data_IF_211575967184
#
_entry.id   IF_211575967184
#
_cell.length_a   1.000
_cell.length_b   1.000
_cell.length_c   1.000
_cell.angle_alpha   90.00
_cell.angle_beta   90.00
_cell.angle_gamma   90.00
#
_symmetry.space_group_name_H-M   'P 1'
#
loop_
_entity.id
_entity.type
_entity.pdbx_description
1 polymer ?
#
# COMPACT_ATOMS: atom_id res chain seq x y z
N UNK A 1 -1.92 26.22 9.00
CA UNK A 1 -1.27 24.45 8.17
C UNK A 1 -1.73 24.88 6.50
N UNK A 2 -0.57 24.17 5.89
CA UNK A 2 -1.40 24.20 4.24
C UNK A 2 -1.55 23.17 3.82
N UNK A 3 -2.64 22.78 3.32
CA UNK A 3 -3.39 21.60 2.65
C UNK A 3 -2.49 21.30 0.92
N UNK A 4 -2.17 20.33 0.81
CA UNK A 4 -2.80 19.77 -0.99
C UNK A 4 -4.02 19.00 -0.73
N UNK A 5 -4.15 19.28 -1.76
CA UNK A 5 -5.79 18.29 -1.64
C UNK A 5 -5.63 17.34 -3.12
N UNK A 6 -5.81 16.35 -2.84
CA UNK A 6 -6.14 15.50 -4.42
C UNK A 6 -7.25 14.71 -4.36
N UNK A 7 -7.75 14.48 -5.24
CA UNK A 7 -9.06 13.80 -5.55
C UNK A 7 -8.82 12.64 -6.67
N UNK A 8 -9.59 11.70 -6.47
CA UNK A 8 -9.72 10.13 -7.27
C UNK A 8 -10.57 11.42 -8.12
N UNK A 9 -10.70 10.17 -9.52
CA UNK A 9 -11.42 10.61 -11.01
C UNK A 9 -12.80 10.52 -10.55
N UNK A 10 -13.50 10.28 -10.25
CA UNK A 10 -14.60 10.13 -9.14
C UNK A 10 -15.53 11.83 -9.23
N UNK A 11 -16.70 11.77 -9.47
CA UNK A 11 -17.01 12.72 -9.88
C UNK A 11 -17.79 13.62 -8.13
N UNK A 12 -17.99 12.83 -7.65
CA UNK A 12 -18.08 12.79 -5.94
C UNK A 12 -17.17 13.47 -5.17
N UNK A 13 -15.54 12.94 -5.36
CA UNK A 13 -14.55 12.95 -5.17
C UNK A 13 -13.96 14.34 -6.02
N UNK A 14 -14.34 14.86 -7.18
CA UNK A 14 -14.42 15.77 -7.96
C UNK A 14 -14.88 17.40 -7.27
N UNK A 15 -15.95 17.16 -7.30
CA UNK A 15 -17.30 17.85 -6.54
C UNK A 15 -16.63 18.25 -5.00
N UNK A 16 -16.31 17.81 -4.11
CA UNK A 16 -15.83 17.36 -3.00
C UNK A 16 -14.13 18.11 -2.57
N UNK A 17 -13.54 17.72 -3.51
CA UNK A 17 -12.48 18.93 -4.22
C UNK A 17 -12.43 20.29 -4.40
N UNK A 18 -13.55 20.88 -5.33
CA UNK A 18 -13.86 22.08 -5.65
C UNK A 18 -14.43 22.51 -4.40
N UNK A 19 -15.26 21.87 -3.41
CA UNK A 19 -15.33 22.75 -1.71
C UNK A 19 -14.83 22.91 -1.30
N UNK A 20 -14.06 21.90 -0.93
CA UNK A 20 -12.51 22.21 0.28
C UNK A 20 -11.23 22.80 -0.36
N UNK A 21 -11.28 22.91 -1.29
CA UNK A 21 -9.90 23.95 -1.87
C UNK A 21 -11.27 25.45 -2.04
N UNK A 22 -12.25 25.70 -2.42
CA UNK A 22 -12.95 26.84 -1.69
C UNK A 22 -13.13 27.33 -0.55
N UNK A 23 -12.85 26.32 0.60
CA UNK A 23 -13.46 27.09 1.44
C UNK A 23 -11.57 27.17 2.48
N UNK A 24 -10.58 26.25 2.28
CA UNK A 24 -9.16 26.36 2.48
C UNK A 24 -8.23 26.66 2.05
N UNK A 25 -8.56 26.72 0.34
CA UNK A 25 -7.57 27.12 -0.61
C UNK A 25 -6.74 26.21 -0.93
N UNK A 26 -5.84 25.96 -1.97
CA UNK A 26 -5.48 24.67 -2.80
C UNK A 26 -3.76 25.15 -2.74
N UNK A 27 -2.79 24.22 -2.12
CA UNK A 27 -1.44 24.62 -1.58
C UNK A 27 -0.50 23.47 -2.89
N UNK A 28 0.38 24.09 -3.54
CA UNK A 28 1.29 23.04 -4.18
C UNK A 28 1.73 22.36 -3.04
N UNK A 29 2.30 20.83 -3.83
CA UNK A 29 2.50 20.17 -2.66
C UNK A 29 4.37 20.75 -1.99
N UNK A 30 4.76 21.34 -3.25
CA UNK A 30 6.37 21.04 -2.32
C UNK A 30 5.88 22.09 -1.39
N UNK A 31 4.82 23.19 -1.30
CA UNK A 31 4.96 23.80 -0.15
C UNK A 31 3.65 23.67 1.18
N UNK A 32 3.32 22.38 0.77
CA UNK A 32 2.45 21.92 1.66
C UNK A 32 2.93 21.17 3.23
N UNK A 33 1.87 21.00 3.94
CA UNK A 33 2.40 20.41 5.61
C UNK A 33 1.88 19.38 5.66
N UNK A 34 0.65 19.49 4.66
CA UNK A 34 -0.56 18.02 4.94
C UNK A 34 -0.89 17.45 3.29
N UNK A 35 -1.17 16.32 3.08
CA UNK A 35 -1.68 16.08 1.72
C UNK A 35 -3.15 15.62 2.47
N UNK A 36 -4.46 16.20 1.65
CA UNK A 36 -5.59 15.58 2.42
C UNK A 36 -6.18 14.57 0.55
N UNK A 37 -6.28 13.55 0.67
CA UNK A 37 -6.54 12.41 -0.12
C UNK A 37 -8.15 12.28 -0.26
N UNK A 38 -8.74 12.59 -1.58
CA UNK A 38 -10.60 12.28 -1.24
C UNK A 38 -10.82 11.34 -2.29
N UNK A 39 -11.08 10.30 -1.85
CA UNK A 39 -11.46 9.12 -2.84
C UNK A 39 -11.67 7.67 -1.93
N UNK A 40 -11.48 6.65 -2.33
CA UNK A 40 -11.01 5.36 -1.11
C UNK A 40 -9.93 5.03 -1.37
N UNK A 41 -9.93 3.62 -0.79
CA UNK A 41 -8.06 3.17 -0.30
C UNK A 41 -7.22 3.32 -1.48
N UNK A 42 -8.11 3.28 -2.74
CA UNK A 42 -7.20 3.02 -3.76
C UNK A 42 -6.49 4.15 -4.05
N UNK A 43 -7.23 5.50 -4.28
CA UNK A 43 -6.96 6.72 -4.40
C UNK A 43 -5.62 7.08 -3.25
N UNK A 44 -6.10 6.71 -2.24
CA UNK A 44 -5.05 6.56 -0.65
C UNK A 44 -3.81 6.30 -1.27
N UNK A 45 -3.75 4.82 -1.64
CA UNK A 45 -2.35 4.26 -1.79
C UNK A 45 -2.01 5.16 -2.77
N UNK A 46 -2.73 5.18 -4.47
CA UNK A 46 -1.61 5.93 -4.98
C UNK A 46 -1.28 7.49 -4.85
N UNK A 47 -1.97 8.43 -4.18
CA UNK A 47 -1.26 9.38 -3.51
C UNK A 47 -0.06 9.33 -1.97
N UNK A 48 -0.30 7.98 -1.44
CA UNK A 48 1.39 7.59 -0.27
C UNK A 48 2.17 7.11 -1.75
N UNK A 49 2.26 6.66 -2.23
CA UNK A 49 2.97 6.36 -3.48
C UNK A 49 3.41 7.67 -4.55
N UNK A 50 2.85 8.30 -4.26
CA UNK A 50 3.33 9.71 -5.41
C UNK A 50 4.08 10.42 -4.60
N UNK A 51 3.71 10.79 -3.42
CA UNK A 51 3.91 11.45 -1.90
C UNK A 51 5.14 10.79 -1.49
N UNK A 52 5.76 9.94 -1.31
CA UNK A 52 7.01 9.15 -0.96
C UNK A 52 8.02 10.29 -0.72
N UNK A 53 8.58 11.19 -1.58
CA UNK A 53 9.93 11.85 -1.81
C UNK A 53 9.44 12.90 -1.03
N UNK A 54 8.13 13.26 -1.25
CA UNK A 54 7.91 14.56 -0.26
C UNK A 54 7.69 14.32 1.53
N UNK A 55 7.34 13.05 1.77
CA UNK A 55 7.39 12.76 3.48
C UNK A 55 6.17 13.29 4.24
N UNK A 56 5.55 13.31 3.37
CA UNK A 56 4.28 14.60 3.63
C UNK A 56 2.99 13.24 4.38
N UNK A 57 2.36 13.85 5.72
CA UNK A 57 1.47 13.24 5.83
C UNK A 57 -0.26 12.85 4.98
N UNK A 58 -0.35 12.27 4.94
CA UNK A 58 -1.69 12.33 4.53
C UNK A 58 -2.75 11.94 5.04
N UNK A 59 -3.82 12.55 5.17
CA UNK A 59 -5.46 12.37 5.46
C UNK A 59 -6.31 12.05 4.42
N UNK A 60 -7.15 10.71 4.35
CA UNK A 60 -7.72 10.48 3.65
C UNK A 60 -8.81 10.38 4.46
N UNK A 61 -10.01 10.88 3.39
CA UNK A 61 -11.32 11.74 3.26
C UNK A 61 -12.39 10.49 1.86
N UNK A 62 -12.74 9.70 2.88
CA UNK A 62 -13.87 8.57 1.88
C UNK A 62 -15.19 9.68 1.16
N UNK A 63 -15.04 9.04 -0.21
CA UNK A 63 -16.13 10.26 -0.88
C UNK A 63 -16.61 8.74 -1.59
N UNK A 64 -16.72 7.79 -1.30
CA UNK A 64 -17.52 6.42 -1.61
C UNK A 64 -17.91 5.74 -0.81
N UNK A 65 -17.80 4.26 -0.85
CA UNK A 65 -17.88 3.31 -0.12
C UNK A 65 -16.94 2.78 1.01
N UNK A 66 -17.21 2.88 2.28
CA UNK A 66 -16.88 2.17 3.60
C UNK A 66 -15.25 1.65 2.78
N UNK A 67 -13.75 2.63 3.91
CA UNK A 67 -12.46 1.99 2.99
C UNK A 67 -12.17 1.48 4.45
N UNK A 68 -10.92 1.44 4.65
CA UNK A 68 -10.17 0.78 5.40
C UNK A 68 -8.68 1.90 6.05
N UNK A 69 -8.42 2.56 4.84
CA UNK A 69 -7.88 3.93 5.18
C UNK A 69 -8.27 5.22 4.81
N UNK A 70 -9.40 5.16 5.32
CA UNK A 70 -10.61 6.51 4.81
C UNK A 70 -10.93 6.99 6.21
N UNK A 71 -10.76 8.04 6.98
CA UNK A 71 -11.76 8.73 7.57
C UNK A 71 -13.24 9.12 7.00
N UNK A 72 -14.07 9.38 7.83
CA UNK A 72 -15.33 9.92 6.90
C UNK A 72 -15.17 11.22 6.55
N UNK A 73 -15.67 11.42 5.31
CA UNK A 73 -15.89 13.02 4.84
C UNK A 73 -16.86 13.90 5.84
N UNK A 74 -15.75 15.09 6.17
CA UNK A 74 -16.87 15.96 6.72
C UNK A 74 -15.81 17.34 6.27
N UNK A 75 -16.34 18.85 5.86
CA UNK A 75 -16.24 19.72 5.44
C UNK A 75 -15.46 20.56 6.15
N UNK A 76 -16.30 20.82 7.31
CA UNK A 76 -15.86 21.53 8.28
C UNK A 76 -14.82 21.56 9.66
N UNK A 77 -14.24 22.73 10.06
CA UNK A 77 -12.97 22.27 10.72
C UNK A 77 -11.74 21.59 10.14
N UNK A 78 -12.03 21.35 8.98
CA UNK A 78 -10.66 20.26 8.66
C UNK A 78 -9.02 20.49 9.16
N UNK A 79 -9.11 21.88 9.29
CA UNK A 79 -7.49 21.84 9.74
C UNK A 79 -6.98 21.38 11.21
N UNK A 80 -8.14 21.54 12.56
CA UNK A 80 -8.37 20.74 13.63
C UNK A 80 -8.40 19.49 13.65
N UNK A 81 -9.45 18.89 12.66
CA UNK A 81 -9.58 17.39 12.10
C UNK A 81 -8.03 16.91 12.04
N UNK A 82 -7.82 17.40 10.99
CA UNK A 82 -6.11 17.14 10.31
C UNK A 82 -5.46 17.05 11.71
N UNK A 83 -5.32 17.78 12.74
CA UNK A 83 -4.12 18.15 13.66
C UNK A 83 -4.72 17.25 15.17
N UNK A 84 -5.66 16.98 15.16
CA UNK A 84 -6.63 15.90 15.69
C UNK A 84 -6.48 14.41 15.30
N UNK A 85 -5.90 14.24 14.15
CA UNK A 85 -5.75 12.51 13.34
C UNK A 85 -4.36 11.98 14.56
N UNK A 86 -5.05 10.67 15.08
CA UNK A 86 -3.75 9.97 15.20
C UNK A 86 -2.65 9.98 13.72
N UNK A 87 -1.76 9.46 13.89
CA UNK A 87 -0.64 9.32 12.56
C UNK A 87 -0.49 8.15 13.06
N UNK A 88 -0.90 7.40 11.88
CA UNK A 88 -0.17 5.76 11.50
C UNK A 88 1.49 6.17 10.61
N UNK A 89 2.34 5.48 11.61
CA UNK A 89 3.65 5.35 10.49
C UNK A 89 3.69 4.17 9.44
N UNK A 90 3.71 4.53 8.25
CA UNK A 90 3.60 3.51 6.82
C UNK A 90 5.25 3.21 6.68
N UNK A 91 5.49 2.16 6.69
CA UNK A 91 7.09 1.39 6.08
C UNK A 91 6.73 0.84 4.54
N UNK A 92 7.10 1.09 3.43
CA UNK A 92 7.06 0.92 2.39
C UNK A 92 8.31 -0.46 2.38
N UNK A 93 7.79 -1.38 1.46
CA UNK A 93 9.00 -2.36 1.15
C UNK A 93 10.20 -1.65 0.35
N UNK A 94 10.97 -1.90 0.58
CA UNK A 94 12.14 -2.27 -0.28
C UNK A 94 12.50 -3.25 -1.02
N UNK A 95 12.20 -3.59 -2.62
CA UNK A 95 12.44 -4.35 -3.03
C UNK A 95 13.64 -3.96 -4.06
N UNK A 96 14.76 -5.35 -4.20
CA UNK A 96 16.03 -5.38 -4.94
C UNK A 96 15.83 -6.42 -6.09
N UNK A 97 15.41 -6.24 -7.04
CA UNK A 97 15.66 -7.75 -8.32
C UNK A 97 16.49 -7.63 -9.03
N UNK A 98 17.51 -8.85 -8.81
CA UNK A 98 18.23 -9.17 -10.09
C UNK A 98 18.13 -10.24 -10.77
N UNK A 99 18.09 -9.49 -12.21
CA UNK A 99 17.88 -10.31 -13.33
C UNK A 99 19.04 -11.31 -13.48
N UNK A 100 18.40 -12.64 -14.67
CA UNK A 100 18.97 -13.63 -15.03
C UNK A 100 20.80 -12.93 -15.81
N UNK A 101 20.22 -11.81 -16.51
CA UNK A 101 21.76 -11.41 -16.51
C UNK A 101 22.95 -10.15 -15.54
N UNK A 102 22.09 -10.29 -14.42
CA UNK A 102 23.33 -10.12 -13.31
C UNK A 102 22.65 -8.52 -13.35
N UNK A 103 21.40 -7.82 -14.13
CA UNK A 103 21.11 -6.37 -13.90
C UNK A 103 20.24 -6.53 -12.75
N UNK A 104 20.76 -5.03 -11.66
CA UNK A 104 19.60 -4.92 -10.49
C UNK A 104 18.34 -3.99 -10.85
N UNK A 105 17.33 -4.28 -10.07
CA UNK A 105 16.28 -3.04 -9.48
C UNK A 105 15.91 -3.33 -8.64
N UNK A 106 15.94 -1.64 -8.58
CA UNK A 106 15.31 -1.14 -6.91
C UNK A 106 14.33 -0.59 -6.65
N UNK A 107 13.22 -0.80 -6.16
CA UNK A 107 11.97 0.31 -5.92
C UNK A 107 11.12 0.33 -4.69
N UNK A 108 10.52 0.80 -4.24
CA UNK A 108 9.80 0.74 -3.38
C UNK A 108 7.99 1.48 -3.28
N UNK A 109 7.39 0.01 -2.08
CA UNK A 109 6.08 -0.63 -2.56
C UNK A 109 5.29 -0.15 -1.69
N UNK A 110 4.54 1.01 -1.72
CA UNK A 110 3.67 0.42 -0.37
C UNK A 110 2.55 0.26 -0.06
N UNK A 111 1.89 -0.74 -1.20
CA UNK A 111 1.08 -2.06 -1.31
C UNK A 111 1.98 -3.34 -1.22
N UNK A 112 2.42 -3.82 -1.91
CA UNK A 112 3.07 -5.53 -2.47
C UNK A 112 4.45 -5.10 -2.83
N UNK A 113 5.09 -5.66 -3.36
CA UNK A 113 6.05 -6.64 -3.93
C UNK A 113 5.54 -7.80 -4.58
N UNK A 114 4.99 -8.21 -6.05
CA UNK A 114 4.50 -8.95 -6.46
C UNK A 114 5.71 -9.71 -7.82
N UNK A 115 5.68 -11.01 -7.29
CA UNK A 115 6.12 -11.78 -8.65
C UNK A 115 5.00 -12.42 -9.16
N UNK A 116 5.13 -12.51 -10.49
CA UNK A 116 4.07 -13.24 -11.15
C UNK A 116 4.47 -14.03 -12.25
N UNK A 117 4.13 -15.10 -12.57
CA UNK A 117 4.61 -15.79 -13.91
C UNK A 117 4.24 -15.41 -15.08
N UNK A 118 5.33 -14.84 -16.13
CA UNK A 118 4.99 -14.85 -17.55
C UNK A 118 3.99 -15.36 -18.44
N UNK A 119 4.29 -16.76 -18.27
CA UNK A 119 3.87 -17.94 -19.19
C UNK A 119 2.76 -18.95 -18.47
N UNK A 120 2.08 -19.84 -19.44
CA UNK A 120 1.38 -20.95 -18.64
C UNK A 120 2.04 -21.82 -17.98
N UNK A 121 3.29 -21.95 -17.63
CA UNK A 121 4.19 -22.89 -17.33
C UNK A 121 3.98 -21.94 -15.52
N UNK A 122 4.00 -23.26 -14.41
CA UNK A 122 4.09 -22.61 -13.03
C UNK A 122 5.35 -22.37 -12.94
N UNK A 123 5.30 -21.30 -11.74
CA UNK A 123 6.42 -20.52 -11.16
C UNK A 123 7.07 -21.67 -10.29
N UNK A 124 8.33 -21.60 -10.10
CA UNK A 124 9.01 -22.69 -8.92
C UNK A 124 9.93 -21.45 -8.23
N UNK A 125 9.85 -21.53 -6.91
CA UNK A 125 10.32 -20.46 -5.88
C UNK A 125 10.33 -20.96 -4.65
N UNK A 126 12.31 -20.53 -4.84
CA UNK A 126 12.76 -21.11 -2.98
C UNK A 126 12.25 -19.55 -2.33
N UNK A 127 11.93 -20.07 -1.20
CA UNK A 127 11.80 -18.91 -0.52
C UNK A 127 12.79 -18.97 0.91
N UNK A 128 13.39 -17.65 1.32
CA UNK A 128 14.41 -17.88 2.47
C UNK A 128 13.87 -16.66 3.08
N UNK A 129 13.93 -16.50 4.25
CA UNK A 129 13.79 -15.41 5.21
C UNK A 129 14.59 -14.81 6.37
N UNK A 130 15.34 -14.00 6.69
CA UNK A 130 16.76 -13.47 7.19
C UNK A 130 17.29 -15.34 7.33
N UNK A 131 18.35 -14.98 6.05
CA UNK A 131 18.83 -15.70 5.87
C UNK A 131 18.90 -17.41 5.58
N UNK A 132 17.21 -17.55 6.32
CA UNK A 132 16.81 -19.34 6.93
C UNK A 132 15.87 -19.78 5.09
N UNK A 133 16.74 -20.68 4.51
CA UNK A 133 15.79 -21.52 3.95
C UNK A 133 14.25 -21.72 4.16
N UNK A 134 13.83 -20.90 4.12
CA UNK A 134 12.28 -21.68 4.42
C UNK A 134 11.41 -22.57 4.12
N UNK A 135 11.33 -22.31 2.45
CA UNK A 135 10.78 -23.29 1.28
C UNK A 135 11.51 -23.89 0.10
N UNK A 136 12.01 -24.86 -0.30
CA UNK A 136 12.31 -25.07 -0.78
C UNK A 136 12.01 -25.15 -2.70
N UNK A 137 10.65 -25.12 -2.71
CA UNK A 137 9.99 -25.17 -3.79
C UNK A 137 8.53 -25.43 -3.83
N UNK A 138 8.14 -23.57 -3.63
CA UNK A 138 6.82 -23.64 -3.98
C UNK A 138 6.66 -23.26 -5.42
N UNK A 139 5.49 -24.03 -5.80
CA UNK A 139 4.92 -24.30 -7.22
C UNK A 139 3.24 -23.65 -7.17
N UNK A 140 3.90 -22.16 -7.58
CA UNK A 140 2.45 -20.99 -7.85
C UNK A 140 2.20 -20.69 -9.47
N UNK A 141 1.66 -19.40 -9.27
CA UNK A 141 1.41 -18.83 -10.38
C UNK A 141 2.32 -17.38 -10.26
N UNK A 142 2.40 -17.66 -8.69
CA UNK A 142 3.56 -16.08 -7.84
C UNK A 142 3.54 -15.85 -6.70
N UNK A 143 3.95 -15.06 -5.64
CA UNK A 143 4.02 -14.68 -4.79
C UNK A 143 3.72 -13.08 -4.54
N UNK A 144 3.56 -13.13 -3.47
CA UNK A 144 3.14 -11.10 -2.54
C UNK A 144 3.91 -11.15 -1.71
N UNK A 145 4.76 -9.97 -1.21
CA UNK A 145 4.80 -9.95 -0.09
C UNK A 145 4.17 -8.51 0.15
N UNK A 146 3.36 -8.37 1.16
CA UNK A 146 2.50 -7.20 0.99
C UNK A 146 2.76 -6.11 2.87
N UNK A 147 2.42 -5.37 2.87
CA UNK A 147 2.81 -4.19 4.05
C UNK A 147 1.03 -4.51 4.51
N UNK A 148 1.24 -3.73 5.80
CA UNK A 148 0.10 -3.28 5.94
C UNK A 148 -0.90 -2.88 5.67
N UNK A 149 -0.66 -1.78 5.10
CA UNK A 149 -2.00 -0.68 3.71
C UNK A 149 -1.87 -1.01 2.31
N UNK A 150 -1.52 -2.28 1.92
CA UNK A 150 -1.38 -3.20 0.78
C UNK A 150 -2.25 -4.66 1.25
N UNK A 151 -2.50 -4.59 2.50
CA UNK A 151 -3.01 -6.34 2.62
C UNK A 151 -4.51 -6.10 2.27
N UNK A 152 -5.07 -5.12 2.03
CA UNK A 152 -6.57 -4.64 1.89
C UNK A 152 -6.69 -5.11 0.03
N UNK A 153 -5.17 -4.35 -0.08
CA UNK A 153 -5.13 -5.04 -1.88
C UNK A 153 -4.99 -5.73 -2.35
N UNK A 154 -4.01 -6.16 -3.59
CA UNK A 154 -3.97 -7.64 -4.56
C UNK A 154 -3.90 -8.32 -3.55
N UNK A 155 -3.17 -8.05 -1.95
CA UNK A 155 -3.08 -9.18 -1.30
C UNK A 155 -4.15 -9.90 -0.62
N UNK A 156 -5.20 -9.39 -0.53
CA UNK A 156 -6.60 -9.68 -0.24
C UNK A 156 -7.33 -10.35 -1.40
N UNK A 157 -7.06 -10.32 -2.67
CA UNK A 157 -7.55 -10.73 -4.13
C UNK A 157 -6.52 -12.40 -3.73
N UNK A 158 -5.15 -12.73 -3.21
CA UNK A 158 -4.86 -13.61 -3.41
C UNK A 158 -5.52 -14.40 -2.17
N UNK A 159 -6.49 -13.73 -1.35
CA UNK A 159 -6.58 -14.42 0.25
C UNK A 159 -5.50 -14.44 1.22
N UNK A 160 -4.56 -13.57 0.91
CA UNK A 160 -4.41 -13.00 2.46
C UNK A 160 -4.65 -12.39 3.43
N UNK A 161 -4.39 -12.28 4.53
CA UNK A 161 -4.65 -11.67 5.74
C UNK A 161 -4.83 -9.86 5.71
N UNK A 162 -5.81 -9.35 6.25
CA UNK A 162 -6.05 -8.37 6.54
C UNK A 162 -5.38 -7.69 7.66
N UNK A 163 -4.17 -7.05 8.01
CA UNK A 163 -3.25 -6.41 8.58
C UNK A 163 -3.90 -4.87 8.95
N UNK A 164 -3.50 -4.72 10.70
CA UNK A 164 -3.75 -3.63 10.81
C UNK A 164 -2.80 -2.91 10.56
N UNK A 165 -3.20 -1.53 10.12
CA UNK A 165 -2.36 -0.30 10.32
C UNK A 165 -1.01 -0.75 11.70
N UNK A 166 0.23 -0.23 11.94
CA UNK A 166 0.95 -0.58 12.91
C UNK A 166 0.44 -1.69 13.01
N UNK A 167 0.27 -2.70 13.10
CA UNK A 167 0.30 -4.17 13.72
C UNK A 167 2.11 -4.51 13.52
N UNK A 168 2.50 -4.23 12.88
CA UNK A 168 4.55 -4.51 12.97
C UNK A 168 4.66 -6.04 12.18
N UNK A 169 3.82 -5.94 11.42
CA UNK A 169 3.81 -7.14 10.56
C UNK A 169 3.51 -7.24 8.85
N UNK A 170 4.50 -7.72 7.77
CA UNK A 170 3.68 -8.19 6.90
C UNK A 170 3.34 -9.32 6.20
N UNK A 171 2.62 -9.61 5.50
CA UNK A 171 2.46 -10.80 4.57
C UNK A 171 2.90 -11.25 3.51
N UNK A 172 3.31 -12.71 3.63
CA UNK A 172 4.21 -13.41 2.39
C UNK A 172 2.89 -14.43 1.96
N UNK A 173 2.02 -14.21 0.75
CA UNK A 173 1.20 -14.82 0.16
C UNK A 173 1.54 -15.14 -1.49
N UNK A 174 0.85 -16.88 -1.18
CA UNK A 174 1.15 -17.14 -2.55
C UNK A 174 0.20 -16.92 -3.23
N UNK A 175 0.38 -17.28 -4.83
CA UNK A 175 -1.38 -17.00 -5.92
C UNK A 175 -1.13 -18.08 -5.94
N UNK A 176 -2.07 -18.52 -5.66
CA UNK A 176 -2.63 -20.24 -6.46
C UNK A 176 -1.90 -21.23 -6.06
N UNK A 177 -1.35 -21.69 -5.12
CA UNK A 177 -0.11 -22.13 -4.40
C UNK A 177 -0.78 -23.14 -4.94
N UNK A 178 -0.25 -24.10 -5.82
CA UNK A 178 -0.23 -25.77 -5.99
C UNK A 178 0.84 -27.02 -4.79
N UNK A 179 1.84 -26.40 -5.10
CA UNK A 179 2.83 -27.20 -4.03
C UNK A 179 3.67 -26.38 -3.12
N UNK A 180 3.69 -26.28 -1.84
CA UNK A 180 2.53 -27.42 -0.90
C UNK A 180 1.32 -26.75 -1.01
N UNK A 181 0.53 -28.06 -0.84
CA UNK A 181 -1.26 -27.77 -0.99
C UNK A 181 -1.35 -26.89 0.67
N UNK A 182 -2.65 -26.67 -0.12
CA UNK A 182 -2.95 -25.22 1.02
C UNK A 182 -2.56 -24.34 1.62
N UNK A 183 -0.90 -24.13 1.55
CA UNK A 183 -0.14 -23.25 2.18
C UNK A 183 -0.75 -22.28 1.68
N UNK A 184 -0.54 -21.32 2.45
CA UNK A 184 -1.48 -19.16 2.67
C UNK A 184 -0.69 -18.90 2.57
N UNK A 185 0.52 -19.10 2.76
CA UNK A 185 1.20 -17.90 3.01
C UNK A 185 1.88 -18.12 4.78
N UNK A 186 2.61 -16.76 5.11
CA UNK A 186 2.70 -16.45 6.03
C UNK A 186 2.68 -15.33 6.75
N UNK A 187 2.68 -14.60 8.22
CA UNK A 187 2.66 -13.58 8.86
C UNK A 187 4.19 -13.56 9.28
N UNK A 188 4.75 -12.33 8.59
CA UNK A 188 6.26 -11.86 9.09
C UNK A 188 6.44 -10.85 9.83
N UNK A 189 7.63 -10.58 10.70
CA UNK A 189 8.24 -9.18 11.23
C UNK A 189 7.86 -8.20 10.11
N UNK A 190 7.29 -6.85 10.14
CA UNK A 190 7.71 -5.95 9.34
C UNK A 190 8.91 -5.46 8.96
N UNK A 191 10.36 -5.79 9.69
CA UNK A 191 11.60 -5.92 9.54
C UNK A 191 12.35 -6.77 8.40
N UNK A 192 11.67 -8.09 8.65
CA UNK A 192 12.41 -9.85 8.10
C UNK A 192 12.42 -9.37 6.55
N UNK A 193 13.73 -9.65 6.18
CA UNK A 193 14.52 -9.74 4.74
C UNK A 193 13.39 -10.74 4.67
N UNK A 194 13.37 -10.71 2.87
CA UNK A 194 12.76 -11.99 2.16
C UNK A 194 13.29 -12.09 0.78
N UNK A 195 13.58 -13.24 0.75
CA UNK A 195 14.23 -13.74 -0.75
C UNK A 195 13.67 -14.66 -1.55
#
# INVERSE_FOLDING_TARGET
>A
MKLHFSASEHDEAKLRLAQLTGLYGQTKIEDATHIVALGGDGHMLHVLQDSLSYGLPVFGMNCGRLGFLMNSYEKDDLPNRVVAAETAPLHPLRMTATARDGSTHEALAINEVSLLRQTHNAAHLAISVNDKQQMECLVCDGILVATPAGSTAYNLSAQGPIIPLGGGLMALTPISAFRPRRWRGALLPHDADVV
#
